data_IF_969335473907
#
_entry.id   IF_969335473907
#
_cell.length_a   1.000
_cell.length_b   1.000
_cell.length_c   1.000
_cell.angle_alpha   90.00
_cell.angle_beta   90.00
_cell.angle_gamma   90.00
#
_symmetry.space_group_name_H-M   'P 1'
#
loop_
_entity.id
_entity.type
_entity.pdbx_description
1 polymer ?
#
# COMPACT_ATOMS: atom_id res chain seq x y z
N UNK A 1 -14.26 41.66 -18.13
CA UNK A 1 -14.28 40.55 -17.84
C UNK A 1 -13.29 39.67 -18.35
N UNK A 2 -12.56 38.86 -17.45
CA UNK A 2 -11.56 38.28 -17.46
C UNK A 2 -10.93 37.82 -15.61
N UNK A 3 -11.96 36.80 -15.63
CA UNK A 3 -11.60 36.37 -14.73
C UNK A 3 -10.22 35.66 -14.30
N UNK A 4 -9.05 35.95 -13.81
CA UNK A 4 -7.93 35.15 -13.54
C UNK A 4 -8.16 34.40 -12.41
N UNK A 5 -9.24 33.84 -11.87
CA UNK A 5 -9.32 32.51 -11.06
C UNK A 5 -8.84 31.24 -11.59
N UNK A 6 -7.41 31.18 -11.59
CA UNK A 6 -7.30 29.59 -11.91
C UNK A 6 -6.02 29.09 -11.01
N UNK A 7 -5.64 30.22 -9.73
CA UNK A 7 -4.68 29.39 -9.06
C UNK A 7 -4.98 28.81 -7.61
N UNK A 8 -6.00 28.68 -7.54
CA UNK A 8 -7.02 28.22 -6.24
C UNK A 8 -6.87 26.97 -5.49
N UNK A 9 -7.23 25.91 -6.97
CA UNK A 9 -6.96 24.24 -6.84
C UNK A 9 -5.95 23.12 -6.49
N UNK A 10 -4.83 24.11 -6.65
CA UNK A 10 -3.52 23.17 -7.07
C UNK A 10 -2.44 22.75 -5.79
N UNK A 11 -2.69 23.56 -4.66
CA UNK A 11 -2.52 23.21 -3.16
C UNK A 11 -2.51 22.06 -2.82
N UNK A 12 -3.33 20.87 -3.24
CA UNK A 12 -3.93 19.76 -2.93
C UNK A 12 -2.59 19.41 -2.18
N UNK A 13 -3.12 19.24 -0.74
CA UNK A 13 -1.91 19.13 0.59
C UNK A 13 -0.94 17.99 0.35
N UNK A 14 0.41 18.34 -0.12
CA UNK A 14 1.69 17.91 -0.59
C UNK A 14 2.21 17.20 0.95
N UNK A 15 1.99 15.87 1.35
CA UNK A 15 2.69 15.62 2.19
C UNK A 15 4.25 15.76 2.51
N UNK A 16 4.97 16.95 3.23
CA UNK A 16 6.37 16.77 3.41
C UNK A 16 7.13 15.53 3.68
N UNK A 17 7.86 14.99 2.69
CA UNK A 17 8.65 13.63 3.20
C UNK A 17 9.30 13.26 4.96
N UNK A 18 9.50 14.56 5.47
CA UNK A 18 9.28 14.34 6.92
C UNK A 18 8.47 14.40 7.41
N UNK A 19 7.12 14.19 6.99
CA UNK A 19 6.21 14.16 7.96
C UNK A 19 5.49 12.41 7.98
N UNK A 20 6.04 11.87 6.55
CA UNK A 20 5.94 10.26 6.25
C UNK A 20 7.08 9.80 7.33
N UNK A 21 8.31 10.15 6.96
CA UNK A 21 9.52 9.21 7.51
C UNK A 21 8.72 9.16 9.30
N UNK A 22 8.26 10.51 9.93
CA UNK A 22 8.12 10.74 11.04
C UNK A 22 6.45 9.39 11.46
N UNK A 23 6.28 9.64 10.74
CA UNK A 23 4.70 8.80 10.45
C UNK A 23 5.20 7.55 10.87
N UNK A 24 6.12 7.06 9.80
CA UNK A 24 6.57 5.46 9.58
C UNK A 24 7.27 4.94 11.07
N UNK A 25 8.06 6.14 11.41
CA UNK A 25 8.68 5.50 12.88
C UNK A 25 7.62 5.99 14.34
N UNK A 26 6.82 6.74 14.13
CA UNK A 26 5.73 6.34 15.01
C UNK A 26 5.39 5.10 14.82
N UNK A 27 4.48 5.08 13.63
CA UNK A 27 3.69 3.36 13.23
C UNK A 27 4.73 2.15 13.66
N UNK A 28 5.79 2.01 13.32
CA UNK A 28 6.66 1.01 13.90
C UNK A 28 6.29 0.95 15.14
N UNK A 29 6.95 1.95 16.30
CA UNK A 29 7.27 2.00 17.63
C UNK A 29 5.80 1.43 18.08
N UNK A 30 5.10 2.58 17.76
CA UNK A 30 3.56 2.83 18.80
C UNK A 30 2.15 2.19 18.22
N UNK A 31 2.58 2.28 16.64
CA UNK A 31 0.92 1.62 16.27
C UNK A 31 0.11 2.59 15.68
N UNK A 32 0.67 3.75 15.91
CA UNK A 32 0.15 5.48 15.85
C UNK A 32 -1.04 5.02 14.84
N UNK A 33 -2.71 5.26 15.10
CA UNK A 33 -3.77 5.30 13.74
C UNK A 33 -3.63 6.54 13.32
N UNK A 34 -3.09 7.92 13.66
CA UNK A 34 -2.61 8.86 12.98
C UNK A 34 -1.53 8.40 11.65
N UNK A 35 -0.35 7.93 12.42
CA UNK A 35 0.69 7.76 11.78
C UNK A 35 -0.20 6.67 10.22
N UNK A 36 -0.42 5.52 10.94
CA UNK A 36 -0.97 4.69 9.80
C UNK A 36 -1.92 5.25 8.68
N UNK A 37 -2.88 6.31 9.18
CA UNK A 37 -3.35 7.03 7.48
C UNK A 37 -2.63 8.40 7.43
N UNK A 38 -1.37 8.31 8.11
CA UNK A 38 -0.69 9.16 6.90
C UNK A 38 0.23 8.57 5.91
N UNK A 39 0.93 7.19 6.34
CA UNK A 39 1.26 6.43 5.48
C UNK A 39 0.25 6.05 4.39
N UNK A 40 -0.92 5.32 4.57
CA UNK A 40 -1.78 5.05 3.46
C UNK A 40 -2.11 6.35 2.29
N UNK A 41 -2.17 7.24 3.10
CA UNK A 41 -2.93 8.13 2.22
C UNK A 41 -1.27 8.76 1.31
N UNK A 42 -0.01 8.49 2.19
CA UNK A 42 1.22 8.67 1.09
C UNK A 42 1.55 7.68 0.12
N UNK A 43 0.92 6.44 0.73
CA UNK A 43 1.65 5.08 -0.73
C UNK A 43 -0.07 5.18 -1.44
N UNK A 44 -1.05 5.80 -1.69
CA UNK A 44 -1.64 5.97 -2.50
C UNK A 44 -1.85 7.43 -2.98
N UNK A 45 -0.63 8.35 -2.59
CA UNK A 45 -0.70 9.49 -3.16
C UNK A 45 0.28 9.88 -4.49
N UNK A 46 0.28 10.82 -5.46
CA UNK A 46 0.93 11.11 -6.94
C UNK A 46 3.04 11.28 -6.20
N UNK A 47 3.02 11.99 -4.79
CA UNK A 47 4.40 11.98 -5.23
C UNK A 47 5.14 10.49 -4.61
N UNK A 48 5.97 10.38 -5.85
CA UNK A 48 7.04 9.02 -5.77
C UNK A 48 7.64 8.80 -4.30
N UNK A 49 8.38 10.07 -3.80
CA UNK A 49 9.57 9.84 -2.95
C UNK A 49 8.41 9.41 -1.50
N UNK A 50 7.46 10.09 -1.48
CA UNK A 50 6.65 10.11 -0.39
C UNK A 50 6.25 8.65 -0.28
N UNK A 51 5.77 7.84 -2.24
CA UNK A 51 5.28 6.87 -2.23
C UNK A 51 5.56 5.70 -1.64
N UNK A 52 7.29 5.62 -2.02
CA UNK A 52 8.06 4.91 -2.05
C UNK A 52 9.17 4.55 -0.07
N UNK A 53 8.60 6.03 0.61
CA UNK A 53 9.42 5.84 2.08
C UNK A 53 7.99 5.41 2.66
N UNK A 54 6.57 5.34 2.12
CA UNK A 54 5.20 4.95 2.69
C UNK A 54 5.30 3.60 2.90
N UNK A 55 5.52 3.01 1.42
CA UNK A 55 5.80 1.36 1.13
C UNK A 55 6.67 0.59 2.28
N UNK A 56 8.41 1.41 1.74
CA UNK A 56 9.00 1.02 3.01
C UNK A 56 8.72 0.13 4.22
N UNK A 57 8.25 1.53 4.93
CA UNK A 57 7.60 1.84 6.35
C UNK A 57 7.08 0.79 6.54
N UNK A 58 5.60 0.47 6.06
CA UNK A 58 4.37 -0.40 6.09
C UNK A 58 5.02 -1.53 5.92
N UNK A 59 6.20 -2.12 4.79
CA UNK A 59 6.58 -3.19 5.13
C UNK A 59 7.24 -3.28 6.12
N UNK A 60 8.42 -2.51 6.53
CA UNK A 60 8.80 -2.64 8.17
C UNK A 60 8.01 -2.86 9.04
N UNK A 61 6.89 -2.26 8.89
CA UNK A 61 5.89 -2.68 10.35
C UNK A 61 5.20 -4.29 10.17
N UNK A 62 5.36 -4.68 9.21
CA UNK A 62 4.99 -6.19 9.39
C UNK A 62 4.09 -6.86 9.23
N UNK A 63 3.74 -7.66 10.35
CA UNK A 63 1.87 -7.79 10.33
C UNK A 63 0.92 -7.05 10.91
N UNK A 64 1.46 -5.70 11.73
CA UNK A 64 0.97 -4.89 12.00
C UNK A 64 0.52 -4.06 10.48
N UNK A 65 1.01 -4.08 9.78
CA UNK A 65 0.85 -3.35 8.24
C UNK A 65 0.03 -4.09 7.52
N UNK A 66 0.14 -5.87 7.46
CA UNK A 66 -0.87 -6.35 6.60
C UNK A 66 -2.04 -6.55 7.48
N UNK A 67 -2.50 -6.16 8.68
CA UNK A 67 -3.54 -6.56 8.91
C UNK A 67 -4.36 -4.73 8.72
N UNK A 68 -3.34 -3.70 8.73
CA UNK A 68 -4.08 -2.43 8.38
C UNK A 68 -4.06 -2.59 7.05
N UNK A 69 -3.78 -2.91 6.12
CA UNK A 69 -4.09 -3.46 4.34
C UNK A 69 -5.30 -3.72 4.18
N UNK A 70 -5.16 -5.63 5.04
CA UNK A 70 -6.36 -6.21 4.85
C UNK A 70 -7.41 -5.61 5.20
N UNK A 71 -7.30 -4.55 6.05
CA UNK A 71 -8.90 -4.21 6.87
C UNK A 71 -9.24 -3.22 5.86
N UNK A 72 -8.27 -2.72 4.95
CA UNK A 72 -8.43 -1.54 4.26
C UNK A 72 -9.18 -1.88 3.33
N UNK A 73 -8.53 -3.10 2.66
CA UNK A 73 -9.14 -4.63 0.84
C UNK A 73 -10.75 -4.40 1.52
N UNK A 74 -10.43 -5.02 2.47
CA UNK A 74 -12.79 -5.42 3.37
C UNK A 74 -12.88 -4.47 3.54
N UNK A 75 -12.69 -3.20 3.82
CA UNK A 75 -13.26 -1.97 3.73
C UNK A 75 -13.57 -1.01 2.06
N UNK A 76 -13.18 -1.84 1.40
CA UNK A 76 -13.45 -1.18 -0.07
C UNK A 76 -12.68 -0.01 -0.21
N UNK A 77 -11.59 0.46 0.53
CA UNK A 77 -10.79 1.30 0.47
C UNK A 77 -8.63 1.24 0.28
N UNK A 78 -8.97 -0.32 -0.34
CA UNK A 78 -7.33 -0.50 -0.88
C UNK A 78 -7.45 0.13 -1.92
N UNK A 79 -6.04 0.27 -2.12
CA UNK A 79 -5.57 0.66 -3.43
C UNK A 79 -4.50 -0.03 -4.18
N UNK A 80 -3.96 -0.18 -5.37
CA UNK A 80 -3.34 -1.50 -5.84
C UNK A 80 -2.15 -1.19 -5.46
N UNK A 81 -1.57 0.20 -5.70
CA UNK A 81 -0.19 0.05 -4.81
C UNK A 81 0.04 -0.24 -3.30
N UNK A 82 -0.95 -0.10 -2.69
CA UNK A 82 -1.12 -0.98 -1.15
C UNK A 82 -1.57 -2.29 -0.96
N UNK A 83 -1.77 -2.77 -2.22
CA UNK A 83 -1.96 -4.64 -2.53
C UNK A 83 -0.67 -5.54 -2.59
N UNK A 84 -0.03 -4.52 -3.46
CA UNK A 84 1.34 -4.86 -4.18
C UNK A 84 2.19 -5.04 -2.65
N UNK A 85 1.94 -3.91 -1.79
CA UNK A 85 2.97 -4.59 -0.65
C UNK A 85 2.57 -5.45 0.52
N UNK A 86 1.29 -6.43 -0.02
CA UNK A 86 1.10 -7.62 0.98
C UNK A 86 2.25 -8.84 0.66
N UNK A 87 2.65 -9.23 -0.46
CA UNK A 87 3.84 -10.56 -0.61
C UNK A 87 5.00 -10.27 0.18
N UNK A 88 5.27 -8.46 -0.18
CA UNK A 88 6.58 -8.52 0.61
C UNK A 88 6.63 -7.97 1.88
N UNK A 89 5.65 -8.11 2.62
CA UNK A 89 5.02 -8.23 4.34
C UNK A 89 4.98 -9.72 4.56
N UNK A 90 4.50 -10.26 3.89
CA UNK A 90 3.84 -11.91 4.62
C UNK A 90 3.79 -12.27 3.31
N UNK A 91 4.54 -13.18 2.12
CA UNK A 91 4.21 -13.74 0.91
C UNK A 91 3.44 -15.36 1.04
N UNK A 92 3.57 -15.49 2.38
CA UNK A 92 2.23 -16.93 2.71
C UNK A 92 0.89 -16.76 3.15
N UNK A 93 0.78 -15.62 4.10
CA UNK A 93 -0.46 -14.89 4.20
C UNK A 93 -0.87 -14.24 2.89
N UNK A 94 -0.49 -13.39 2.65
CA UNK A 94 -0.95 -12.50 1.43
C UNK A 94 -1.40 -13.52 -0.05
N UNK A 95 -1.40 -14.34 -0.33
CA UNK A 95 -1.43 -15.70 -1.14
C UNK A 95 -3.08 -15.71 -0.56
N UNK A 96 -3.76 -15.90 0.52
CA UNK A 96 -5.39 -15.99 1.15
C UNK A 96 -5.88 -15.09 1.21
N UNK A 97 -5.05 -13.58 0.93
CA UNK A 97 -5.81 -12.33 1.15
C UNK A 97 -6.09 -12.14 -0.21
N UNK A 98 -4.62 -12.23 -1.33
CA UNK A 98 -5.23 -11.91 -2.72
C UNK A 98 -6.25 -12.69 -3.39
N UNK A 99 -6.63 -14.04 -3.31
CA UNK A 99 -7.15 -15.23 -3.55
C UNK A 99 -8.70 -14.54 -3.40
N UNK A 100 -9.00 -14.50 -2.24
CA UNK A 100 -10.14 -13.18 -2.11
C UNK A 100 -10.20 -12.23 -2.82
N UNK A 101 -9.69 -11.39 -2.91
CA UNK A 101 -9.38 -10.07 -3.46
C UNK A 101 -9.96 -10.47 -5.07
N UNK A 102 -9.41 -11.50 -5.52
CA UNK A 102 -9.75 -11.85 -7.33
C UNK A 102 -10.98 -11.83 -7.31
N UNK A 103 -11.75 -12.97 -6.41
CA UNK A 103 -13.32 -13.26 -6.17
C UNK A 103 -13.88 -12.45 -5.77
N UNK A 104 -14.00 -11.77 -4.77
CA UNK A 104 -14.71 -9.91 -4.12
C UNK A 104 -14.64 -8.75 -4.98
N UNK A 105 -13.68 -8.61 -5.55
CA UNK A 105 -12.64 -7.38 -6.21
C UNK A 105 -13.21 -6.84 -7.86
N UNK A 106 -13.36 -6.08 -8.29
CA UNK A 106 -13.13 -5.65 -9.67
C UNK A 106 -12.10 -4.84 -10.01
N UNK A 107 -11.82 -4.26 -11.56
CA UNK A 107 -11.20 -3.56 -11.97
C UNK A 107 -9.76 -3.86 -11.37
N UNK A 108 -9.15 -2.65 -11.61
CA UNK A 108 -7.50 -2.43 -10.75
C UNK A 108 -6.73 -3.49 -9.46
N UNK A 109 -8.18 -3.22 -8.58
CA UNK A 109 -7.56 -4.27 -7.66
C UNK A 109 -8.13 -5.98 -7.83
N UNK A 110 -8.81 -6.27 -8.44
CA UNK A 110 -8.39 -7.80 -9.17
C UNK A 110 -7.93 -8.10 -10.38
N UNK A 111 -7.23 -7.44 -10.86
CA UNK A 111 -6.01 -7.47 -11.69
C UNK A 111 -4.79 -7.37 -10.80
N UNK A 112 -4.32 -6.35 -10.00
CA UNK A 112 -3.49 -6.26 -9.17
C UNK A 112 -3.15 -7.55 -8.30
N UNK A 113 -4.29 -7.93 -7.61
CA UNK A 113 -4.38 -9.40 -6.85
C UNK A 113 -3.84 -10.48 -7.67
N UNK A 114 -4.36 -10.70 -9.09
CA UNK A 114 -3.66 -11.83 -10.01
C UNK A 114 -2.54 -11.76 -10.22
N UNK A 115 -1.84 -10.29 -10.50
CA UNK A 115 -0.18 -10.29 -10.67
C UNK A 115 0.74 -10.66 -9.88
N UNK A 116 0.08 -10.41 -8.30
CA UNK A 116 0.69 -10.40 -6.77
C UNK A 116 0.68 -12.30 -7.10
N UNK A 117 -0.44 -12.78 -7.22
CA UNK A 117 -0.25 -14.07 -7.30
C UNK A 117 0.80 -14.69 -7.98
N UNK A 118 0.41 -14.33 -9.27
CA UNK A 118 1.53 -14.78 -10.47
C UNK A 118 3.12 -14.66 -10.04
N UNK A 119 3.42 -13.58 -9.51
CA UNK A 119 4.92 -13.27 -9.00
C UNK A 119 4.95 -14.55 -7.68
N UNK A 120 4.19 -14.80 -7.30
CA UNK A 120 4.50 -15.67 -6.33
C UNK A 120 4.41 -16.89 -6.37
N UNK A 121 3.39 -17.09 -7.40
CA UNK A 121 4.02 -18.47 -7.82
C UNK A 121 5.42 -19.15 -9.15
N UNK A 122 5.97 -17.63 -9.87
CA UNK A 122 6.85 -17.88 -10.34
C UNK A 122 7.87 -18.10 -9.10
N UNK A 123 7.84 -17.23 -7.81
CA UNK A 123 8.99 -17.42 -7.04
C UNK A 123 9.09 -19.07 -6.17
N UNK A 124 7.64 -19.37 -6.38
CA UNK A 124 7.48 -20.81 -5.72
C UNK A 124 8.29 -21.77 -6.49
N UNK A 125 8.19 -21.92 -7.86
CA UNK A 125 8.76 -22.61 -9.00
C UNK A 125 10.54 -22.27 -8.65
N UNK A 126 10.68 -21.06 -8.85
CA UNK A 126 12.71 -21.01 -8.68
C UNK A 126 12.71 -21.77 -7.90
N UNK A 127 12.18 -21.66 -6.16
CA UNK A 127 12.69 -22.13 -4.96
C UNK A 127 12.97 -23.70 -4.90
N UNK A 128 11.58 -24.04 -6.00
CA UNK A 128 11.54 -25.83 -5.90
C UNK A 128 12.43 -26.27 -6.71
N UNK A 129 13.13 -25.75 -8.17
CA UNK A 129 13.97 -26.28 -8.81
C UNK A 129 15.50 -25.77 -8.01
N UNK A 130 16.27 -25.50 -6.48
CA UNK A 130 17.48 -25.30 -6.34
C UNK A 130 17.30 -25.97 -4.72
N UNK A 131 16.47 -27.04 -4.71
CA UNK A 131 15.81 -28.39 -3.88
C UNK A 131 16.04 -29.58 -4.26
#
# INVERSE_FOLDING_TARGET
MGSGTSSSEAHKRRLSSFRVIAAGTSWRLFGSRRAAETLLQAAAGDDEQNRMLAGMSLVKGGQRSFDLIENQLAAGKASAPLLRLLPDIDAVRARGVLDKAVQGETGEIAETARECIDLLDRIGELEKDES
#
